data_IF_433853933437
#
_entry.id   IF_433853933437
#
_cell.length_a   1.000
_cell.length_b   1.000
_cell.length_c   1.000
_cell.angle_alpha   90.00
_cell.angle_beta   90.00
_cell.angle_gamma   90.00
#
_symmetry.space_group_name_H-M   'P 1'
#
loop_
_entity.id
_entity.type
_entity.pdbx_description
1 polymer ?
#
# COMPACT_ATOMS: atom_id res chain seq x y z
N UNK A 1 -18.55 19.75 7.38
CA UNK A 1 -19.97 19.74 6.97
C UNK A 1 -20.73 19.17 8.02
N UNK A 2 -21.80 20.33 8.73
CA UNK A 2 -22.21 20.80 9.89
C UNK A 2 -23.92 20.65 9.68
N UNK A 3 -24.55 19.77 9.15
CA UNK A 3 -25.86 20.05 8.65
C UNK A 3 -26.80 19.21 9.30
N UNK A 4 -26.45 18.67 11.15
CA UNK A 4 -27.38 17.96 11.58
C UNK A 4 -28.45 18.73 11.81
N UNK A 5 -28.51 20.02 11.98
CA UNK A 5 -29.64 20.89 11.95
C UNK A 5 -30.80 20.80 11.20
N UNK A 6 -29.78 20.87 9.79
CA UNK A 6 -30.67 20.43 8.33
C UNK A 6 -31.93 19.12 8.25
N UNK A 7 -30.94 18.37 9.33
CA UNK A 7 -30.88 16.56 8.82
C UNK A 7 -32.39 16.54 9.75
N UNK A 8 -32.28 16.69 11.06
CA UNK A 8 -33.34 16.40 12.10
C UNK A 8 -34.43 16.81 11.45
N UNK A 9 -35.12 17.94 11.68
CA UNK A 9 -36.69 17.91 10.70
C UNK A 9 -36.51 17.03 9.26
N UNK A 10 -35.84 16.37 9.18
CA UNK A 10 -35.91 15.42 7.70
C UNK A 10 -35.73 14.20 8.13
N UNK A 11 -35.32 13.32 9.43
CA UNK A 11 -35.48 12.38 10.16
C UNK A 11 -36.68 12.23 10.84
N UNK A 12 -37.16 13.21 11.69
CA UNK A 12 -38.22 13.53 12.64
C UNK A 12 -38.94 14.19 11.78
N UNK A 13 -39.76 14.41 10.89
CA UNK A 13 -41.06 15.28 10.43
C UNK A 13 -41.92 15.40 10.72
N UNK A 14 -42.51 14.63 12.00
CA UNK A 14 -43.70 15.01 12.69
C UNK A 14 -43.24 15.63 14.26
N UNK A 15 -42.08 16.24 14.51
CA UNK A 15 -41.66 16.24 15.65
C UNK A 15 -41.17 18.36 15.30
N UNK A 16 -42.44 18.76 16.07
CA UNK A 16 -42.21 19.91 16.29
C UNK A 16 -41.04 20.90 16.72
N UNK A 17 -40.70 20.04 17.92
CA UNK A 17 -39.58 20.38 18.32
C UNK A 17 -37.92 20.45 17.45
N UNK A 18 -38.00 18.71 16.63
CA UNK A 18 -37.08 19.13 15.28
C UNK A 18 -36.70 20.00 14.53
N UNK A 19 -37.98 20.34 14.02
CA UNK A 19 -38.49 21.46 13.02
C UNK A 19 -37.88 22.31 13.76
N UNK A 20 -37.70 23.11 14.57
CA UNK A 20 -37.52 24.13 15.43
C UNK A 20 -36.26 24.43 15.99
N UNK A 21 -35.49 23.55 16.34
CA UNK A 21 -33.96 23.27 16.43
C UNK A 21 -33.12 24.35 15.41
N UNK A 22 -32.88 25.57 16.42
CA UNK A 22 -31.85 26.30 15.74
C UNK A 22 -30.67 26.41 16.34
N UNK A 23 -29.49 25.77 15.63
CA UNK A 23 -27.89 25.54 16.41
C UNK A 23 -27.07 26.57 15.78
N UNK A 24 -26.17 27.50 16.42
CA UNK A 24 -24.82 28.31 15.25
C UNK A 24 -24.28 27.09 15.46
N UNK A 25 -23.28 27.06 14.52
CA UNK A 25 -21.87 25.83 14.53
C UNK A 25 -21.02 25.39 15.34
N UNK A 26 -21.12 26.30 16.37
CA UNK A 26 -20.17 25.98 17.39
C UNK A 26 -20.79 24.96 18.39
N UNK A 27 -22.53 25.45 18.47
CA UNK A 27 -23.05 24.32 19.26
C UNK A 27 -23.58 23.15 18.70
N UNK A 28 -23.94 23.05 17.70
CA UNK A 28 -24.31 21.26 16.43
C UNK A 28 -22.39 20.98 16.66
N UNK A 29 -21.45 21.51 16.34
CA UNK A 29 -20.31 20.82 17.11
C UNK A 29 -20.00 20.28 18.00
N UNK A 30 -20.53 21.22 19.37
CA UNK A 30 -20.38 20.87 20.67
C UNK A 30 -21.36 19.27 20.92
N UNK A 31 -22.49 19.36 20.47
CA UNK A 31 -23.41 18.31 20.73
C UNK A 31 -23.41 16.90 19.71
N UNK A 32 -22.67 17.49 18.25
CA UNK A 32 -21.79 16.23 17.93
C UNK A 32 -21.40 15.41 18.52
N UNK A 33 -19.58 16.54 19.18
CA UNK A 33 -18.58 15.72 19.29
C UNK A 33 -18.62 15.09 20.55
N UNK A 34 -19.74 16.05 21.61
CA UNK A 34 -19.95 15.35 23.03
C UNK A 34 -20.90 14.93 23.78
N UNK A 35 -22.00 14.86 22.63
CA UNK A 35 -23.15 14.02 23.56
C UNK A 35 -22.97 12.74 22.04
N UNK A 36 -23.26 13.07 21.02
CA UNK A 36 -23.52 11.75 19.80
C UNK A 36 -22.35 11.34 19.67
N UNK A 37 -21.06 11.75 19.73
CA UNK A 37 -19.77 11.21 19.61
C UNK A 37 -19.62 9.69 20.67
N UNK A 38 -19.70 10.92 22.42
CA UNK A 38 -19.23 9.80 23.10
C UNK A 38 -20.47 8.92 23.38
N UNK A 39 -22.21 9.10 22.76
CA UNK A 39 -22.78 8.11 23.57
C UNK A 39 -22.48 6.82 22.27
N UNK A 40 -22.12 6.89 20.79
CA UNK A 40 -21.76 6.22 19.77
C UNK A 40 -20.66 5.32 20.27
N UNK A 41 -19.62 6.27 20.82
CA UNK A 41 -17.75 5.80 21.55
C UNK A 41 -18.70 4.68 22.56
N UNK A 42 -19.35 4.91 23.42
CA UNK A 42 -19.97 3.92 24.54
C UNK A 42 -20.26 2.57 23.71
N UNK A 43 -20.87 2.69 22.84
CA UNK A 43 -22.18 1.73 22.34
C UNK A 43 -21.35 1.03 21.35
N UNK A 44 -20.35 1.65 20.75
CA UNK A 44 -19.27 0.73 19.68
C UNK A 44 -18.30 -0.03 20.94
N UNK A 45 -18.22 0.57 21.99
CA UNK A 45 -16.91 0.08 23.10
C UNK A 45 -18.08 -1.68 23.13
N UNK A 46 -19.49 -1.06 24.02
CA UNK A 46 -20.02 -2.59 23.79
C UNK A 46 -20.25 -3.23 22.97
N UNK A 47 -20.32 -2.97 21.70
CA UNK A 47 -20.80 -4.21 21.11
C UNK A 47 -19.15 -4.73 20.42
N UNK A 48 -18.30 -3.93 20.30
CA UNK A 48 -17.09 -4.84 20.38
C UNK A 48 -16.40 -5.19 21.62
N UNK A 49 -17.22 -5.56 23.20
CA UNK A 49 -17.33 -6.37 23.54
C UNK A 49 -17.60 -7.97 23.71
N UNK A 50 -19.28 -7.44 22.93
CA UNK A 50 -20.43 -8.47 23.11
C UNK A 50 -20.04 -9.44 21.64
N UNK A 51 -19.46 -9.01 20.50
CA UNK A 51 -19.24 -9.63 19.16
C UNK A 51 -18.14 -9.84 19.09
N UNK A 52 -17.93 -11.09 18.14
CA UNK A 52 -16.38 -11.47 17.62
C UNK A 52 -16.31 -10.39 16.53
N UNK A 53 -15.33 -9.83 16.65
CA UNK A 53 -14.84 -9.21 14.70
C UNK A 53 -13.50 -9.09 14.70
N UNK A 54 -13.41 -8.62 12.81
CA UNK A 54 -11.82 -8.65 12.79
C UNK A 54 -11.60 -7.07 12.47
N UNK A 55 -10.21 -6.64 13.00
CA UNK A 55 -9.73 -5.36 12.98
C UNK A 55 -9.04 -5.34 11.25
N UNK A 56 -9.23 -4.29 10.74
CA UNK A 56 -8.33 -4.48 9.68
C UNK A 56 -6.69 -3.42 10.24
N UNK A 57 -5.99 -3.88 9.77
CA UNK A 57 -4.56 -3.10 10.26
C UNK A 57 -4.18 -2.45 9.12
N UNK A 58 -3.91 -1.25 8.91
CA UNK A 58 -3.18 -0.43 8.07
C UNK A 58 -1.88 -0.62 7.59
N UNK A 59 -0.97 -0.13 7.27
CA UNK A 59 0.28 -0.16 6.88
C UNK A 59 1.45 0.57 7.78
N UNK A 60 2.10 0.23 8.77
CA UNK A 60 2.73 0.96 9.31
C UNK A 60 3.86 1.25 8.55
N UNK A 61 3.92 2.11 8.32
CA UNK A 61 5.75 2.83 7.34
C UNK A 61 5.88 3.05 8.42
N UNK A 62 7.05 1.93 8.73
CA UNK A 62 8.51 2.48 9.38
C UNK A 62 9.80 2.79 8.45
N UNK A 63 10.63 3.83 9.26
CA UNK A 63 11.38 4.69 8.41
C UNK A 63 12.81 4.14 7.50
N UNK A 64 12.72 2.39 8.28
CA UNK A 64 13.46 1.70 7.55
C UNK A 64 12.73 0.70 6.31
N UNK A 65 13.14 0.58 5.08
CA UNK A 65 12.74 -0.24 4.43
C UNK A 65 12.75 -1.53 4.50
N UNK A 66 12.64 -2.11 5.49
CA UNK A 66 12.22 -3.59 6.10
C UNK A 66 10.84 -4.14 7.00
N UNK A 67 10.52 -4.67 5.43
CA UNK A 67 9.12 -5.22 5.35
C UNK A 67 9.26 -6.70 6.25
N UNK A 68 9.53 -6.56 7.23
CA UNK A 68 9.36 -7.94 8.40
C UNK A 68 7.95 -8.25 8.48
N UNK A 69 7.48 -9.38 7.95
CA UNK A 69 6.50 -10.34 8.16
C UNK A 69 6.89 -10.66 9.84
N UNK A 70 5.78 -10.71 10.95
CA UNK A 70 5.99 -11.05 11.87
C UNK A 70 6.10 -11.69 12.61
N UNK A 71 5.83 -13.02 11.74
CA UNK A 71 5.71 -14.83 11.98
C UNK A 71 6.99 -15.43 11.49
N UNK A 72 7.72 -14.89 10.36
CA UNK A 72 8.45 -15.64 9.65
C UNK A 72 10.14 -15.02 9.99
N UNK A 73 10.89 -16.29 10.06
CA UNK A 73 12.53 -16.13 10.51
C UNK A 73 13.22 -14.58 9.10
N UNK A 74 13.49 -13.79 10.29
CA UNK A 74 13.92 -12.74 8.82
C UNK A 74 15.05 -12.94 8.45
N UNK A 75 16.10 -13.89 8.27
CA UNK A 75 16.98 -14.18 7.71
C UNK A 75 16.19 -14.77 6.31
N UNK A 76 15.44 -15.58 6.50
CA UNK A 76 14.80 -16.44 5.15
C UNK A 76 14.29 -15.42 4.68
N UNK A 77 13.15 -14.38 4.81
CA UNK A 77 12.63 -13.64 3.80
C UNK A 77 13.64 -12.77 3.45
N UNK A 78 14.63 -12.08 4.16
CA UNK A 78 15.33 -11.72 3.53
C UNK A 78 16.60 -12.11 1.95
N UNK A 79 16.60 -13.58 2.83
CA UNK A 79 17.55 -14.24 1.56
C UNK A 79 16.45 -15.16 0.63
N UNK A 80 15.37 -15.25 0.87
CA UNK A 80 14.79 -16.32 -0.29
C UNK A 80 14.39 -14.86 -1.41
N UNK A 81 14.07 -15.53 -2.99
CA UNK A 81 13.24 -14.41 -3.46
C UNK A 81 12.39 -14.78 -2.92
N UNK A 82 11.21 -13.57 -3.18
CA UNK A 82 9.59 -13.19 -2.46
C UNK A 82 8.26 -14.38 -2.97
N UNK A 83 8.68 -15.05 -4.53
CA UNK A 83 8.14 -15.98 -5.07
C UNK A 83 8.28 -17.53 -4.23
N UNK A 84 9.60 -17.71 -3.86
CA UNK A 84 9.87 -18.69 -2.91
C UNK A 84 9.21 -19.13 -1.62
N UNK A 85 8.93 -17.96 -0.97
CA UNK A 85 8.94 -17.92 0.52
C UNK A 85 7.39 -18.75 0.29
N UNK A 86 7.19 -19.88 1.12
CA UNK A 86 5.91 -20.33 1.54
C UNK A 86 5.30 -19.88 3.00
N UNK A 87 4.53 -19.12 3.44
CA UNK A 87 4.03 -19.08 4.92
C UNK A 87 3.61 -19.68 5.62
N UNK A 88 3.21 -21.14 5.12
CA UNK A 88 2.49 -21.98 5.48
C UNK A 88 4.25 -22.81 6.24
N UNK A 89 5.14 -22.88 5.84
CA UNK A 89 6.26 -23.85 6.19
C UNK A 89 7.11 -23.36 7.64
N UNK A 90 6.82 -24.31 8.94
CA UNK A 90 6.93 -23.92 10.35
C UNK A 90 7.86 -24.05 10.43
N UNK A 91 8.77 -24.37 9.69
CA UNK A 91 10.22 -24.54 9.73
C UNK A 91 11.26 -22.75 10.08
N UNK A 92 10.45 -22.72 9.10
CA UNK A 92 10.39 -20.79 9.38
C UNK A 92 9.61 -20.31 9.61
N UNK A 93 8.87 -20.38 10.68
CA UNK A 93 8.48 -19.89 11.57
C UNK A 93 9.16 -19.44 13.16
N UNK A 94 8.74 -18.01 13.45
CA UNK A 94 9.36 -17.72 14.86
C UNK A 94 8.80 -18.51 15.75
N UNK A 95 9.30 -19.32 16.94
CA UNK A 95 8.69 -19.80 18.04
C UNK A 95 7.32 -18.84 18.54
N UNK A 96 6.45 -19.88 19.01
CA UNK A 96 5.76 -18.74 19.62
C UNK A 96 5.41 -17.50 21.00
N UNK A 97 6.67 -17.73 21.61
CA UNK A 97 7.09 -16.81 22.39
C UNK A 97 8.14 -15.63 21.92
N UNK A 98 8.82 -15.73 20.76
CA UNK A 98 9.61 -15.04 20.26
C UNK A 98 8.60 -14.08 19.25
N UNK A 99 7.15 -14.35 18.75
CA UNK A 99 6.56 -13.61 17.79
C UNK A 99 5.96 -12.30 18.48
N UNK A 100 6.74 -10.91 18.17
CA UNK A 100 7.04 -9.57 18.99
C UNK A 100 5.30 -9.49 18.53
N UNK A 101 4.40 -8.40 19.08
CA UNK A 101 2.89 -8.66 19.07
C UNK A 101 2.84 -6.71 19.32
N UNK A 102 4.14 -6.55 19.64
CA UNK A 102 4.10 -4.76 19.80
C UNK A 102 4.23 -4.71 21.65
N UNK A 103 4.85 -3.50 22.02
CA UNK A 103 4.52 -3.12 23.09
C UNK A 103 3.48 -3.33 24.06
N UNK A 104 2.33 -2.48 23.26
CA UNK A 104 1.12 -2.51 23.90
C UNK A 104 0.62 -3.94 24.20
N UNK A 105 0.69 -4.29 23.61
CA UNK A 105 0.27 -5.67 23.43
C UNK A 105 0.92 -6.54 24.70
N UNK A 106 2.45 -6.47 24.36
CA UNK A 106 3.50 -7.18 25.50
C UNK A 106 2.65 -6.74 26.57
N UNK A 107 2.53 -5.48 27.25
CA UNK A 107 2.25 -5.20 28.41
C UNK A 107 1.46 -5.42 28.83
N UNK A 108 0.19 -5.34 28.27
CA UNK A 108 -1.01 -6.64 28.53
C UNK A 108 -1.18 -7.68 28.78
N UNK A 109 0.30 -8.37 27.52
CA UNK A 109 0.58 -10.17 28.10
C UNK A 109 1.38 -10.53 29.33
N UNK A 110 2.26 -9.72 29.27
CA UNK A 110 2.99 -9.58 30.78
C UNK A 110 1.83 -9.60 32.40
N UNK A 111 0.89 -8.88 32.15
CA UNK A 111 0.05 -8.89 33.18
C UNK A 111 -1.30 -9.83 33.25
N UNK A 112 -0.98 -11.15 32.33
CA UNK A 112 -1.91 -12.16 32.77
C UNK A 112 -0.91 -13.08 33.09
N UNK A 113 -1.34 -13.98 34.42
CA UNK A 113 -0.74 -14.84 35.22
C UNK A 113 -0.73 -16.28 34.26
N UNK A 114 -1.35 -16.53 33.36
CA UNK A 114 -2.03 -17.75 32.91
C UNK A 114 -1.05 -17.81 31.58
N UNK A 115 0.39 -18.50 30.79
CA UNK A 115 1.07 -18.66 30.33
C UNK A 115 0.37 -19.47 29.28
N UNK A 116 -0.52 -20.19 29.18
CA UNK A 116 -1.29 -20.92 28.44
C UNK A 116 -1.93 -20.30 27.86
N UNK A 117 -2.42 -19.10 27.81
CA UNK A 117 -3.06 -17.70 27.07
C UNK A 117 -2.50 -17.09 26.05
N UNK A 118 -1.40 -16.77 27.18
CA UNK A 118 -0.41 -16.25 26.46
C UNK A 118 -0.61 -16.87 25.04
N UNK A 119 0.35 -18.03 24.82
CA UNK A 119 0.43 -19.14 24.09
C UNK A 119 -0.70 -19.18 22.70
N UNK A 120 -1.54 -19.46 23.69
CA UNK A 120 -2.80 -19.36 22.68
C UNK A 120 -3.31 -18.17 21.88
N UNK A 121 -3.02 -16.81 22.70
CA UNK A 121 -3.41 -15.61 21.93
C UNK A 121 -1.60 -15.92 20.55
N UNK A 122 -0.99 -15.78 21.14
CA UNK A 122 0.47 -16.02 19.97
C UNK A 122 -0.14 -16.97 18.65
N UNK A 123 -0.68 -18.00 19.13
CA UNK A 123 -0.76 -19.16 18.04
C UNK A 123 -1.92 -18.65 17.28
N UNK A 124 -2.66 -17.54 17.94
CA UNK A 124 -4.18 -17.06 17.02
C UNK A 124 -3.46 -16.25 16.48
N UNK A 125 -2.56 -15.62 16.91
CA UNK A 125 -1.42 -13.84 15.96
C UNK A 125 -1.26 -14.45 14.61
N UNK A 126 -0.41 -15.80 14.95
CA UNK A 126 1.04 -16.86 14.11
C UNK A 126 -0.50 -16.77 12.70
N UNK A 127 -1.41 -17.76 13.08
CA UNK A 127 -2.09 -18.53 12.56
C UNK A 127 -2.91 -17.04 11.46
N UNK A 128 -3.14 -15.93 12.29
CA UNK A 128 -4.17 -14.95 11.52
C UNK A 128 -2.84 -14.36 10.25
N UNK A 129 -1.75 -14.34 10.36
CA UNK A 129 -1.05 -13.95 9.73
C UNK A 129 -0.53 -14.58 9.02
N UNK A 130 -0.46 -15.90 9.10
CA UNK A 130 -0.19 -16.88 7.95
C UNK A 130 -1.07 -16.99 6.78
N UNK A 131 -2.26 -16.44 7.53
CA UNK A 131 -3.58 -16.85 6.43
C UNK A 131 -3.78 -15.36 5.50
N UNK A 132 -3.35 -14.41 6.44
CA UNK A 132 -3.18 -13.05 5.49
C UNK A 132 -1.49 -13.17 4.24
N UNK A 133 -0.49 -13.66 4.77
CA UNK A 133 0.54 -13.98 3.42
C UNK A 133 0.11 -14.89 2.56
N UNK A 134 -0.90 -15.82 3.04
CA UNK A 134 -0.95 -16.82 2.13
C UNK A 134 -2.25 -16.09 0.87
N UNK A 135 -3.11 -15.27 1.32
CA UNK A 135 -4.00 -14.15 0.83
C UNK A 135 -3.46 -13.49 -0.39
N UNK A 136 -2.53 -12.48 0.65
CA UNK A 136 -1.40 -11.95 -0.33
C UNK A 136 -0.61 -12.75 -1.94
N UNK A 137 -0.08 -13.51 -1.20
CA UNK A 137 0.59 -14.66 -2.35
C UNK A 137 -0.38 -15.46 -3.53
N UNK A 138 -1.51 -15.57 -3.10
CA UNK A 138 -2.89 -16.13 -3.93
C UNK A 138 -3.37 -14.96 -4.78
N UNK A 139 -3.26 -13.44 -4.17
CA UNK A 139 -3.46 -11.88 -4.88
C UNK A 139 -2.69 -11.46 -5.82
N UNK A 140 -1.55 -11.63 -5.62
CA UNK A 140 -0.16 -11.07 -6.26
C UNK A 140 0.84 -11.87 -7.05
N UNK A 141 0.46 -11.58 -8.08
CA UNK A 141 1.30 -12.75 -8.70
C UNK A 141 2.93 -11.79 -8.90
N UNK A 142 3.46 -12.31 -7.79
CA UNK A 142 4.77 -11.57 -7.15
C UNK A 142 6.18 -12.88 -8.13
N UNK A 143 5.58 -13.77 -9.27
CA UNK A 143 6.49 -14.11 -10.46
C UNK A 143 6.07 -13.49 -11.31
N UNK A 144 5.19 -12.62 -11.48
CA UNK A 144 4.60 -11.99 -13.04
C UNK A 144 6.01 -10.84 -13.66
N UNK A 145 6.60 -11.32 -14.91
CA UNK A 145 7.62 -11.20 -15.71
C UNK A 145 7.44 -9.75 -16.27
N UNK A 146 6.01 -9.31 -16.06
CA UNK A 146 5.79 -7.71 -16.11
C UNK A 146 6.02 -6.76 -15.41
N UNK A 147 5.57 -7.55 -13.19
CA UNK A 147 6.64 -6.89 -12.55
C UNK A 147 8.07 -6.67 -12.41
N UNK A 148 8.39 -7.63 -12.79
CA UNK A 148 9.84 -7.90 -12.78
C UNK A 148 10.80 -6.71 -14.28
N UNK A 149 9.47 -7.06 -15.28
CA UNK A 149 10.50 -6.03 -15.86
C UNK A 149 10.08 -4.69 -16.18
N UNK A 150 8.97 -4.65 -15.54
CA UNK A 150 8.73 -2.71 -14.70
C UNK A 150 9.49 -2.15 -14.13
N UNK A 151 9.91 -3.43 -12.74
CA UNK A 151 10.98 -2.97 -11.98
C UNK A 151 12.23 -2.33 -11.97
N UNK A 152 12.55 -2.48 -13.30
CA UNK A 152 14.06 -2.13 -14.01
C UNK A 152 14.18 -0.39 -14.13
N UNK A 153 12.50 -0.05 -14.52
CA UNK A 153 12.17 1.16 -14.82
C UNK A 153 11.99 2.18 -13.42
N UNK A 154 12.73 1.68 -12.50
CA UNK A 154 12.42 2.54 -11.02
C UNK A 154 13.99 3.45 -11.48
N UNK A 155 13.40 5.00 -10.82
CA UNK A 155 14.46 5.45 -10.99
C UNK A 155 16.12 5.54 -10.58
N UNK A 156 16.04 4.77 -9.48
CA UNK A 156 17.56 4.79 -9.25
C UNK A 156 17.71 3.61 -9.82
N UNK A 157 17.82 3.01 -10.72
CA UNK A 157 18.29 1.94 -11.48
C UNK A 157 17.74 2.73 -13.25
N UNK A 158 16.95 3.50 -13.43
CA UNK A 158 17.52 4.49 -15.01
C UNK A 158 18.46 4.84 -14.63
N UNK A 159 18.88 5.51 -13.88
CA UNK A 159 20.08 6.44 -13.96
C UNK A 159 20.95 6.06 -13.43
N UNK A 160 21.04 4.22 -13.11
CA UNK A 160 22.56 4.01 -12.62
C UNK A 160 23.78 3.24 -13.53
N UNK A 161 24.30 3.31 -13.53
CA UNK A 161 25.55 2.40 -14.56
C UNK A 161 24.96 0.96 -15.31
N UNK A 162 24.31 0.23 -13.87
CA UNK A 162 23.98 -1.07 -14.21
C UNK A 162 22.25 -0.91 -15.26
N UNK A 163 21.98 -0.04 -16.02
CA UNK A 163 20.59 0.19 -16.68
C UNK A 163 20.75 -0.71 -17.72
N UNK A 164 19.36 -1.21 -18.17
CA UNK A 164 19.31 -1.98 -18.96
C UNK A 164 19.56 -1.22 -20.61
N UNK A 165 20.41 -2.01 -21.15
CA UNK A 165 20.96 -1.00 -22.61
C UNK A 165 19.62 -1.74 -23.94
N UNK A 166 18.89 -1.68 -23.46
CA UNK A 166 17.16 -2.26 -24.29
C UNK A 166 16.06 -3.01 -23.42
N UNK A 167 14.75 -2.10 -24.58
CA UNK A 167 13.42 -2.46 -23.64
C UNK A 167 12.68 -3.42 -24.78
N UNK A 168 13.45 -4.14 -25.60
CA UNK A 168 12.86 -5.21 -26.41
C UNK A 168 12.45 -5.97 -25.88
N UNK A 169 12.70 -6.39 -24.73
CA UNK A 169 12.01 -7.35 -23.56
C UNK A 169 10.51 -7.31 -23.12
N UNK A 170 10.22 -5.81 -23.12
CA UNK A 170 8.53 -5.67 -22.91
C UNK A 170 7.75 -5.85 -24.09
N UNK A 171 8.12 -5.56 -24.88
CA UNK A 171 7.57 -5.63 -26.59
C UNK A 171 6.47 -7.08 -26.31
N UNK A 172 7.02 -7.76 -26.34
CA UNK A 172 5.89 -9.49 -25.91
C UNK A 172 5.23 -9.64 -24.94
N UNK A 173 5.81 -8.56 -23.51
CA UNK A 173 4.99 -8.53 -22.44
C UNK A 173 3.93 -8.02 -22.26
N UNK A 174 4.19 -6.37 -23.02
CA UNK A 174 2.98 -6.10 -23.05
C UNK A 174 2.12 -5.32 -24.64
N UNK A 175 1.79 -6.37 -25.06
CA UNK A 175 1.17 -6.20 -26.19
C UNK A 175 0.17 -5.47 -26.68
N UNK A 176 -0.50 -4.52 -25.75
CA UNK A 176 -1.56 -3.80 -26.17
C UNK A 176 -1.15 -2.20 -25.71
N UNK A 177 0.41 -2.15 -25.63
CA UNK A 177 0.98 -0.36 -24.95
C UNK A 177 2.27 -0.80 -26.38
N UNK A 178 3.11 -1.82 -26.72
CA UNK A 178 4.18 -2.18 -27.06
C UNK A 178 3.73 -1.72 -28.36
N UNK A 179 4.12 -1.02 -29.42
CA UNK A 179 4.26 -0.67 -30.78
C UNK A 179 4.03 -3.08 -31.39
N UNK A 180 3.43 -3.31 -32.92
CA UNK A 180 3.89 -4.44 -33.09
C UNK A 180 4.86 -3.90 -34.63
N UNK A 181 4.71 -2.91 -35.08
CA UNK A 181 6.18 -2.97 -35.86
C UNK A 181 7.28 -2.86 -35.53
N UNK A 182 8.19 -3.45 -36.31
CA UNK A 182 9.52 -3.70 -35.53
C UNK A 182 10.37 -1.98 -35.85
N UNK A 183 9.95 -1.38 -36.75
CA UNK A 183 10.39 0.16 -37.40
C UNK A 183 10.07 0.89 -35.98
N UNK A 184 8.47 0.83 -35.36
CA UNK A 184 8.61 1.66 -33.91
C UNK A 184 8.94 0.96 -32.79
N UNK A 185 9.44 -0.43 -33.09
CA UNK A 185 10.24 -0.85 -31.88
C UNK A 185 11.89 -0.07 -31.47
N UNK A 186 11.97 -0.20 -32.70
CA UNK A 186 13.16 0.34 -32.68
C UNK A 186 13.38 1.79 -32.73
N UNK A 187 12.35 2.75 -32.88
CA UNK A 187 12.55 4.23 -32.37
C UNK A 187 12.38 4.41 -31.00
N UNK A 188 11.44 3.52 -30.21
CA UNK A 188 11.10 3.18 -28.54
C UNK A 188 12.85 3.00 -27.84
N UNK A 189 12.88 2.14 -28.68
CA UNK A 189 14.61 1.34 -28.21
C UNK A 189 15.64 2.40 -28.44
N UNK A 190 15.81 3.39 -29.14
CA UNK A 190 16.18 3.97 -29.99
C UNK A 190 16.24 5.53 -28.70
N UNK A 191 14.73 6.31 -28.36
CA UNK A 191 14.60 7.09 -27.28
C UNK A 191 15.22 6.58 -26.20
N UNK A 192 15.01 5.27 -25.47
CA UNK A 192 15.25 5.01 -24.44
C UNK A 192 17.00 4.78 -24.38
N UNK A 193 17.64 4.33 -25.30
CA UNK A 193 19.18 4.53 -25.49
C UNK A 193 19.49 6.26 -25.16
N UNK A 194 18.95 6.79 -25.95
CA UNK A 194 19.37 8.44 -25.61
C UNK A 194 18.48 9.19 -23.95
N UNK A 195 18.01 8.76 -23.45
CA UNK A 195 17.65 9.13 -22.70
C UNK A 195 18.73 8.87 -21.47
N UNK A 196 20.00 8.86 -21.17
CA UNK A 196 21.09 8.98 -20.22
C UNK A 196 21.75 10.67 -20.48
N UNK A 197 21.63 10.96 -21.89
CA UNK A 197 22.09 12.02 -22.44
C UNK A 197 21.55 13.58 -21.73
N UNK A 198 20.32 12.95 -20.90
CA UNK A 198 19.59 14.33 -20.29
C UNK A 198 19.01 14.08 -19.10
N UNK A 199 19.61 12.97 -18.55
CA UNK A 199 19.35 13.35 -16.98
C UNK A 199 19.81 14.41 -16.28
N UNK A 200 20.59 14.92 -16.53
CA UNK A 200 21.86 16.06 -15.72
C UNK A 200 20.77 17.28 -15.53
N UNK A 201 19.70 17.23 -16.38
CA UNK A 201 18.98 18.19 -16.65
C UNK A 201 18.14 18.18 -15.57
N UNK A 202 17.54 16.98 -15.51
CA UNK A 202 15.91 16.42 -14.40
C UNK A 202 16.10 16.29 -12.96
N UNK A 203 15.50 16.88 -12.25
CA UNK A 203 15.00 16.24 -11.01
C UNK A 203 14.77 14.92 -10.32
N UNK A 204 15.33 14.37 -9.98
CA UNK A 204 15.75 13.27 -9.55
C UNK A 204 15.04 12.89 -8.03
N UNK A 205 14.65 13.56 -7.54
CA UNK A 205 14.07 13.77 -5.82
C UNK A 205 12.63 13.37 -6.29
N UNK A 206 12.19 13.71 -7.88
CA UNK A 206 10.55 13.45 -7.53
C UNK A 206 9.81 11.90 -7.83
N UNK A 207 8.82 11.89 -7.54
CA UNK A 207 8.06 10.70 -7.76
C UNK A 207 8.62 10.08 -9.53
N UNK A 208 7.91 9.24 -9.51
CA UNK A 208 8.28 8.66 -10.75
C UNK A 208 7.29 8.78 -12.08
N UNK A 209 6.18 8.61 -11.35
CA UNK A 209 4.98 10.00 -12.66
C UNK A 209 5.95 11.26 -12.82
N UNK A 210 5.60 11.86 -11.97
CA UNK A 210 6.56 13.09 -12.10
C UNK A 210 7.38 13.51 -12.95
N UNK A 211 8.64 12.84 -12.43
CA UNK A 211 9.76 12.36 -13.45
C UNK A 211 9.52 12.00 -15.00
N UNK A 212 8.76 10.85 -15.20
CA UNK A 212 8.48 10.49 -16.49
C UNK A 212 7.46 11.40 -17.35
N UNK A 213 6.82 11.92 -16.93
CA UNK A 213 5.72 13.36 -17.16
C UNK A 213 7.04 14.10 -17.60
N UNK A 214 7.89 14.82 -16.73
CA UNK A 214 9.36 15.70 -17.31
C UNK A 214 9.83 15.39 -18.63
N UNK A 215 9.81 13.85 -18.65
CA UNK A 215 10.99 13.19 -20.05
C UNK A 215 9.77 13.55 -21.22
N UNK A 216 8.45 12.96 -20.74
CA UNK A 216 7.43 13.40 -22.13
C UNK A 216 7.69 14.45 -22.47
N UNK A 217 7.67 15.86 -22.20
CA UNK A 217 7.88 17.37 -22.42
C UNK A 217 9.31 17.79 -23.05
N UNK A 218 10.09 16.32 -22.80
CA UNK A 218 11.55 17.15 -23.23
C UNK A 218 11.18 17.09 -24.63
N UNK A 219 11.84 18.40 -25.24
CA UNK A 219 12.06 18.43 -26.77
C UNK A 219 13.11 18.81 -26.99
N UNK A 220 14.33 18.11 -28.29
CA UNK A 220 14.89 18.84 -28.75
C UNK A 220 14.80 19.12 -30.09
N UNK A 221 15.21 20.31 -30.73
CA UNK A 221 14.62 21.26 -32.02
C UNK A 221 13.87 20.72 -32.71
N UNK A 222 12.44 20.55 -32.38
CA UNK A 222 11.14 20.31 -33.54
C UNK A 222 10.26 19.51 -33.43
N UNK A 223 10.78 18.30 -32.40
CA UNK A 223 10.07 16.97 -32.50
C UNK A 223 9.93 16.61 -30.94
N UNK A 224 9.04 15.58 -30.38
CA UNK A 224 9.29 15.18 -28.88
C UNK A 224 10.22 14.35 -28.76
N UNK A 225 11.17 13.70 -28.25
CA UNK A 225 11.88 12.91 -28.62
C UNK A 225 11.66 11.54 -27.47
N UNK A 226 10.74 11.61 -26.35
CA UNK A 226 10.66 10.59 -25.38
C UNK A 226 8.99 10.17 -25.56
N UNK A 227 8.10 10.44 -26.60
CA UNK A 227 7.00 10.05 -26.59
C UNK A 227 6.66 8.78 -26.15
N UNK A 228 6.70 7.80 -26.82
CA UNK A 228 7.11 6.37 -26.80
C UNK A 228 7.15 6.10 -25.52
N UNK A 229 8.49 6.45 -25.17
CA UNK A 229 9.19 5.95 -23.48
C UNK A 229 7.99 6.39 -22.93
N UNK A 230 7.47 7.38 -22.56
CA UNK A 230 6.73 8.14 -21.47
C UNK A 230 5.42 7.60 -21.61
N UNK A 231 4.67 6.83 -23.03
CA UNK A 231 3.53 6.65 -22.97
C UNK A 231 3.84 5.56 -22.55
N UNK A 232 4.94 4.39 -22.56
CA UNK A 232 4.85 2.83 -22.23
C UNK A 232 5.03 2.91 -20.73
N UNK A 233 5.92 3.51 -20.09
CA UNK A 233 5.54 3.78 -19.07
C UNK A 233 4.87 4.13 -17.88
N UNK A 234 4.11 5.35 -18.31
CA UNK A 234 3.14 6.12 -17.34
C UNK A 234 1.81 5.35 -18.14
N UNK A 235 1.22 4.47 -18.89
CA UNK A 235 0.12 3.79 -18.96
C UNK A 235 -0.21 1.81 -17.86
#
# INVERSE_FOLDING_TARGET
>A
MNHLADLLPKLFPDSQIAKDIRLKRTKVQAVINNCIGETEKENLISDLKSQMFSILIDESTDIAVVKTVAVVVRNYVNSAPIETIDPMTEINHKDLKDIYLGLGVQKELDSVENEERKLTLRKMCKNFIIRACVGLCKRYCFNDKIMTEIAKFDLEKVISDDREESVSSLFPLLPRIAPTSIQHQQELDDEWRKLPLYYKDLDLSQPPDVFWHQVSFHVNSKQREFILVSIVIAA
#
